data_IF_231553330587
#
_entry.id   IF_231553330587
#
_cell.length_a   1.000
_cell.length_b   1.000
_cell.length_c   1.000
_cell.angle_alpha   90.00
_cell.angle_beta   90.00
_cell.angle_gamma   90.00
#
_symmetry.space_group_name_H-M   'P 1'
#
loop_
_entity.id
_entity.type
_entity.pdbx_description
1 polymer ?
#
# COMPACT_ATOMS: atom_id res chain seq x y z
N UNK A 1 19.68 -77.46 20.07
CA UNK A 1 18.82 -77.22 20.84
C UNK A 1 17.53 -76.28 21.11
N UNK A 2 16.85 -76.35 20.24
CA UNK A 2 15.85 -74.67 19.88
C UNK A 2 15.60 -74.46 21.34
N UNK A 3 14.87 -72.51 21.87
CA UNK A 3 14.06 -72.25 21.90
C UNK A 3 14.10 -70.95 21.85
N UNK A 4 12.70 -70.31 20.96
CA UNK A 4 12.33 -68.91 20.34
C UNK A 4 12.34 -67.98 21.77
N UNK A 5 12.31 -66.77 21.74
CA UNK A 5 11.24 -65.95 22.46
C UNK A 5 11.44 -64.81 21.20
N UNK A 6 10.22 -64.60 20.80
CA UNK A 6 9.76 -62.94 20.50
C UNK A 6 8.57 -62.29 21.78
N UNK A 7 9.03 -61.31 22.23
CA UNK A 7 8.02 -60.54 22.70
C UNK A 7 8.87 -58.83 22.22
N UNK A 8 8.27 -58.34 21.53
CA UNK A 8 7.27 -57.12 21.49
C UNK A 8 7.47 -55.93 22.89
N UNK A 9 8.69 -55.54 21.74
CA UNK A 9 8.39 -53.66 22.10
C UNK A 9 7.37 -53.14 21.96
N UNK A 10 6.45 -53.16 22.51
CA UNK A 10 5.23 -52.54 22.40
C UNK A 10 5.59 -50.76 23.41
N UNK A 11 6.50 -49.75 22.56
CA UNK A 11 6.47 -48.50 23.35
C UNK A 11 5.50 -48.00 23.84
N UNK A 12 5.25 -47.74 25.41
CA UNK A 12 4.51 -46.83 26.35
C UNK A 12 4.15 -45.73 25.72
N UNK A 13 3.10 -44.95 24.77
CA UNK A 13 3.33 -43.93 24.04
C UNK A 13 2.07 -43.58 25.59
N UNK A 14 2.97 -42.75 26.24
CA UNK A 14 2.56 -41.80 28.10
C UNK A 14 1.87 -40.78 27.14
N UNK A 15 0.84 -40.66 26.35
CA UNK A 15 -0.35 -39.42 25.95
C UNK A 15 -0.08 -38.78 28.05
N UNK A 16 0.78 -38.17 27.97
CA UNK A 16 0.82 -36.86 28.47
C UNK A 16 -0.31 -35.70 28.22
N UNK A 17 -1.62 -35.68 28.27
CA UNK A 17 -2.85 -34.64 27.93
C UNK A 17 -2.04 -33.82 28.99
N UNK A 18 -1.66 -32.91 28.71
CA UNK A 18 -1.14 -31.38 29.19
C UNK A 18 -2.60 -30.83 29.33
N UNK A 19 -3.63 -30.43 30.37
CA UNK A 19 -4.74 -29.77 30.07
C UNK A 19 -4.12 -28.25 29.39
N UNK A 20 -4.95 -28.42 28.47
CA UNK A 20 -4.66 -27.51 27.35
C UNK A 20 -5.73 -26.46 27.82
N UNK A 21 -5.86 -25.21 28.61
CA UNK A 21 -6.55 -24.43 29.18
C UNK A 21 -7.13 -23.81 27.57
N UNK A 22 -8.08 -24.62 27.31
CA UNK A 22 -8.72 -23.33 26.06
C UNK A 22 -8.92 -22.40 26.80
N UNK A 23 -7.98 -20.77 26.05
CA UNK A 23 -7.92 -19.86 26.09
C UNK A 23 -9.19 -19.61 25.10
N UNK A 24 -10.29 -19.16 25.46
CA UNK A 24 -11.90 -18.93 24.77
C UNK A 24 -11.38 -17.93 23.91
N UNK A 25 -11.87 -18.86 22.60
CA UNK A 25 -11.62 -17.93 21.32
C UNK A 25 -12.14 -16.14 21.97
N UNK A 26 -11.62 -14.94 21.30
CA UNK A 26 -12.35 -13.68 21.73
C UNK A 26 -13.36 -13.52 21.20
N UNK A 27 -14.56 -13.78 22.00
CA UNK A 27 -15.90 -12.99 21.20
C UNK A 27 -16.33 -11.58 21.18
N UNK A 28 -16.91 -11.72 20.08
CA UNK A 28 -17.41 -9.87 19.46
C UNK A 28 -19.26 -9.75 20.43
N UNK A 29 -18.97 -8.24 20.49
CA UNK A 29 -20.02 -7.77 20.80
C UNK A 29 -20.15 -6.03 20.29
N UNK A 30 -21.52 -6.15 20.24
CA UNK A 30 -22.36 -5.41 19.60
C UNK A 30 -21.83 -3.73 19.69
N UNK A 31 -22.69 -3.52 21.09
CA UNK A 31 -22.38 -2.13 21.76
C UNK A 31 -21.40 -2.35 22.53
N UNK A 32 -20.22 -2.85 22.51
CA UNK A 32 -18.54 -2.16 23.35
C UNK A 32 -18.47 -0.68 22.83
N UNK A 33 -18.39 -0.13 21.29
CA UNK A 33 -18.13 1.29 20.86
C UNK A 33 -19.61 1.96 20.16
N UNK A 34 -19.93 2.93 20.44
CA UNK A 34 -20.57 3.76 19.95
C UNK A 34 -20.27 4.35 18.22
N UNK A 35 -19.09 5.13 18.45
CA UNK A 35 -18.28 5.57 17.17
C UNK A 35 -17.10 5.90 17.09
N UNK A 36 -16.76 5.69 16.16
CA UNK A 36 -15.38 6.27 15.85
C UNK A 36 -15.02 7.42 15.22
N UNK A 37 -13.82 8.25 16.03
CA UNK A 37 -14.01 9.81 15.51
C UNK A 37 -12.29 9.46 15.38
N UNK A 38 -11.76 10.86 14.79
CA UNK A 38 -10.81 11.32 14.83
C UNK A 38 -9.39 10.11 14.13
N UNK A 39 -10.24 9.84 13.22
CA UNK A 39 -9.00 9.20 12.52
C UNK A 39 -8.60 9.90 11.38
N UNK A 40 -7.18 9.24 11.01
CA UNK A 40 -6.28 9.87 10.22
C UNK A 40 -5.45 8.43 10.01
N UNK A 41 -5.20 8.10 8.89
CA UNK A 41 -3.94 7.15 7.92
C UNK A 41 -3.08 8.04 6.98
N UNK A 42 -2.18 8.37 7.33
CA UNK A 42 -0.87 8.74 6.42
C UNK A 42 -0.10 7.98 5.94
N UNK A 43 0.68 8.17 4.33
CA UNK A 43 1.77 7.48 4.25
C UNK A 43 2.98 8.60 4.56
N UNK A 44 3.93 8.31 4.71
CA UNK A 44 4.83 9.19 5.32
C UNK A 44 6.18 9.11 4.18
N UNK A 45 7.72 10.28 4.71
CA UNK A 45 8.08 10.30 3.49
C UNK A 45 9.13 9.21 3.56
N UNK A 46 9.24 7.90 4.28
CA UNK A 46 10.07 6.91 4.30
C UNK A 46 9.67 5.76 4.07
N UNK A 47 8.04 5.76 3.30
CA UNK A 47 6.96 5.00 3.58
C UNK A 47 6.16 3.65 4.24
N UNK A 48 6.57 4.70 5.61
CA UNK A 48 5.86 4.17 6.94
C UNK A 48 4.76 4.84 6.93
N UNK A 49 3.82 4.18 7.40
CA UNK A 49 2.12 4.75 7.26
C UNK A 49 1.69 4.78 9.07
N UNK A 50 1.11 6.73 9.15
CA UNK A 50 1.21 6.38 10.64
C UNK A 50 -0.09 6.51 11.23
N UNK A 51 -0.96 6.00 11.60
CA UNK A 51 -2.29 5.28 11.68
C UNK A 51 -2.71 6.03 13.04
N UNK A 52 -4.02 6.83 13.31
CA UNK A 52 -4.38 7.11 14.68
C UNK A 52 -5.89 7.24 14.10
N UNK A 53 -6.60 7.04 15.43
CA UNK A 53 -8.12 6.53 15.63
C UNK A 53 -8.63 7.18 16.95
N UNK A 54 -9.86 7.78 17.32
CA UNK A 54 -10.81 7.27 18.57
C UNK A 54 -11.71 6.28 18.29
N UNK A 55 -12.18 5.13 19.49
CA UNK A 55 -13.05 4.62 19.63
C UNK A 55 -13.78 5.28 20.88
N UNK A 56 -14.95 5.78 20.49
CA UNK A 56 -15.56 6.36 21.73
C UNK A 56 -16.48 5.07 21.73
N UNK A 57 -16.37 4.60 23.62
CA UNK A 57 -16.87 3.33 24.05
C UNK A 57 -18.47 3.30 24.23
N UNK A 58 -18.90 2.88 24.42
CA UNK A 58 -20.85 2.63 25.55
C UNK A 58 -20.59 3.12 26.51
N UNK A 59 -21.68 3.86 26.88
CA UNK A 59 -21.96 3.98 28.38
C UNK A 59 -22.07 3.06 29.67
N UNK A 60 -21.34 3.23 30.53
CA UNK A 60 -21.53 2.08 31.83
C UNK A 60 -21.10 0.62 31.60
N UNK A 61 -20.06 0.53 30.58
CA UNK A 61 -19.25 -0.50 30.54
C UNK A 61 -18.62 -1.59 31.65
N UNK A 62 -18.18 -0.17 32.27
CA UNK A 62 -17.02 -0.73 33.52
C UNK A 62 -17.57 -0.63 35.07
N UNK A 63 -19.03 -0.47 34.96
CA UNK A 63 -19.17 -0.86 36.24
C UNK A 63 -21.01 -1.49 36.76
N UNK A 64 -20.18 -2.15 37.93
CA UNK A 64 -21.61 -3.34 37.88
C UNK A 64 -22.80 -2.55 38.22
N UNK A 65 -23.32 -1.38 39.26
CA UNK A 65 -23.51 -0.98 39.26
C UNK A 65 -24.75 -0.02 37.94
N UNK A 66 -24.04 0.33 36.84
CA UNK A 66 -24.61 0.74 35.77
C UNK A 66 -24.40 -0.04 34.95
N UNK A 67 -23.74 -1.09 34.25
CA UNK A 67 -23.58 -2.13 33.48
C UNK A 67 -24.48 -2.68 32.83
N UNK A 68 -26.26 -3.11 33.59
CA UNK A 68 -27.07 -3.73 33.43
C UNK A 68 -26.86 -4.62 32.67
N UNK A 69 -27.56 -4.07 31.36
CA UNK A 69 -27.80 -5.16 29.92
C UNK A 69 -26.58 -5.75 29.27
N UNK A 70 -25.50 -4.92 29.43
CA UNK A 70 -24.36 -5.19 29.50
C UNK A 70 -24.08 -6.57 30.20
N UNK A 71 -23.78 -6.45 31.43
CA UNK A 71 -23.29 -7.89 32.33
C UNK A 71 -24.55 -8.92 32.06
N UNK A 72 -25.59 -8.90 31.57
CA UNK A 72 -26.65 -10.04 30.88
C UNK A 72 -26.11 -10.48 29.78
N UNK A 73 -25.66 -9.54 28.67
CA UNK A 73 -25.15 -10.10 27.80
C UNK A 73 -24.01 -10.91 27.62
N UNK A 74 -22.80 -10.58 28.26
CA UNK A 74 -21.75 -10.93 28.38
C UNK A 74 -22.17 -11.99 29.18
N UNK A 75 -22.82 -12.45 30.33
CA UNK A 75 -23.23 -13.47 31.11
C UNK A 75 -23.73 -15.02 30.01
N UNK A 76 -24.85 -13.88 29.04
CA UNK A 76 -25.10 -15.49 28.24
C UNK A 76 -23.89 -15.70 26.92
N UNK A 77 -23.11 -14.63 27.01
CA UNK A 77 -22.16 -14.61 25.62
C UNK A 77 -21.43 -15.42 25.64
N UNK A 78 -20.34 -15.28 26.92
CA UNK A 78 -19.55 -16.36 27.80
C UNK A 78 -19.81 -17.87 28.65
N UNK A 79 -21.74 -17.85 28.57
CA UNK A 79 -22.54 -18.77 29.41
C UNK A 79 -21.71 -19.35 30.98
N UNK A 80 -21.70 -17.55 31.46
CA UNK A 80 -21.04 -17.44 32.67
C UNK A 80 -21.92 -18.14 34.01
N UNK A 81 -21.58 -18.33 35.24
CA UNK A 81 -22.58 -18.39 36.09
C UNK A 81 -23.39 -17.30 36.95
N UNK A 82 -22.04 -16.15 36.45
CA UNK A 82 -22.48 -15.36 37.34
C UNK A 82 -21.95 -13.83 36.35
N UNK A 83 -22.56 -12.37 36.48
CA UNK A 83 -21.81 -11.54 36.16
C UNK A 83 -20.89 -10.75 36.54
N UNK A 84 -19.40 -10.93 35.46
CA UNK A 84 -18.42 -10.30 35.54
C UNK A 84 -18.46 -8.79 34.38
N UNK A 85 -18.21 -7.92 35.36
CA UNK A 85 -17.72 -6.40 35.04
C UNK A 85 -16.42 -6.62 33.74
N UNK A 86 -16.84 -5.03 32.65
CA UNK A 86 -15.15 -5.45 31.91
C UNK A 86 -14.12 -4.55 32.94
N UNK A 87 -13.56 -4.99 32.87
CA UNK A 87 -11.83 -4.55 33.68
C UNK A 87 -11.64 -2.96 33.40
N UNK A 88 -11.34 -1.71 34.31
CA UNK A 88 -11.09 -0.68 33.86
C UNK A 88 -9.77 -0.53 33.26
N UNK A 89 -8.47 -1.96 33.94
CA UNK A 89 -7.20 -1.85 33.89
C UNK A 89 -6.70 -2.36 32.29
N UNK A 90 -7.63 -3.31 31.74
CA UNK A 90 -7.23 -3.97 30.53
C UNK A 90 -8.06 -3.40 29.31
N UNK A 91 -7.23 -3.33 28.23
CA UNK A 91 -7.59 -3.17 26.71
C UNK A 91 -7.44 -3.78 25.71
N UNK A 92 -8.03 -3.67 25.02
CA UNK A 92 -7.51 -4.54 23.80
C UNK A 92 -7.50 -4.49 22.33
N UNK A 93 -6.61 -4.18 21.49
CA UNK A 93 -6.59 -3.99 19.90
C UNK A 93 -6.48 -5.33 18.80
N UNK A 94 -7.45 -5.60 18.07
CA UNK A 94 -7.03 -6.05 16.81
C UNK A 94 -6.87 -4.54 15.36
N UNK A 95 -5.69 -5.65 14.91
CA UNK A 95 -5.16 -4.99 13.72
C UNK A 95 -5.23 -6.01 12.40
N UNK A 96 -6.16 -5.19 11.84
CA UNK A 96 -6.39 -6.27 10.47
C UNK A 96 -5.88 -5.05 9.15
N UNK A 97 -4.88 -6.32 8.42
CA UNK A 97 -3.83 -5.82 6.56
C UNK A 97 -4.57 -6.26 5.87
N UNK A 98 -4.87 -5.76 4.55
CA UNK A 98 -4.97 -6.38 3.52
C UNK A 98 -4.16 -6.00 2.05
N UNK A 99 -4.01 -7.58 1.68
CA UNK A 99 -3.15 -6.78 -0.28
C UNK A 99 -4.48 -6.14 -0.82
N UNK A 100 -3.82 -5.53 -2.14
CA UNK A 100 -5.00 -5.06 -2.99
C UNK A 100 -5.45 -5.25 -3.79
N UNK A 101 -5.51 -7.42 -3.34
CA UNK A 101 -6.46 -7.83 -4.40
C UNK A 101 -7.64 -8.51 -3.34
N UNK A 102 -7.45 -7.62 -2.01
CA UNK A 102 -8.68 -7.62 -1.24
C UNK A 102 -8.42 -8.98 -0.08
N UNK A 103 -7.38 -9.90 -0.23
CA UNK A 103 -6.93 -11.04 0.50
C UNK A 103 -6.46 -10.46 1.89
N UNK A 104 -6.71 -10.94 3.32
CA UNK A 104 -5.88 -10.77 4.25
C UNK A 104 -4.32 -10.84 3.94
N UNK A 105 -3.88 -9.87 4.76
CA UNK A 105 -2.34 -9.87 5.02
C UNK A 105 -2.13 -10.35 6.26
N UNK A 106 -1.38 -11.82 6.07
CA UNK A 106 -1.20 -12.67 7.69
C UNK A 106 0.55 -12.23 8.20
N UNK A 107 1.34 -11.63 7.15
CA UNK A 107 2.43 -11.66 7.36
C UNK A 107 2.92 -10.34 7.91
N UNK A 108 1.93 -9.34 8.57
CA UNK A 108 2.06 -8.13 9.05
C UNK A 108 2.19 -8.87 10.89
N UNK A 109 3.04 -8.81 11.53
CA UNK A 109 3.19 -9.60 13.03
C UNK A 109 3.87 -7.53 13.71
N UNK A 110 3.66 -7.70 15.06
CA UNK A 110 3.66 -6.42 15.65
C UNK A 110 4.77 -6.03 15.82
N UNK A 111 5.86 -6.78 15.65
CA UNK A 111 7.48 -6.33 15.24
C UNK A 111 7.41 -4.56 14.16
N UNK A 112 6.12 -5.26 12.88
CA UNK A 112 6.07 -4.24 11.47
C UNK A 112 5.51 -2.95 12.47
N UNK A 113 5.11 -3.23 13.71
CA UNK A 113 4.12 -2.10 14.28
C UNK A 113 5.17 -0.77 15.03
N UNK A 114 5.44 0.23 15.36
CA UNK A 114 5.94 0.92 16.01
C UNK A 114 5.12 1.92 16.54
N UNK A 115 5.39 2.33 17.75
CA UNK A 115 4.96 3.53 18.55
C UNK A 115 3.68 3.49 18.53
N UNK A 116 3.18 1.73 18.86
CA UNK A 116 1.70 1.61 18.98
C UNK A 116 1.41 1.69 20.69
N UNK A 117 0.39 2.72 20.89
CA UNK A 117 -0.70 3.24 22.18
C UNK A 117 -1.62 2.85 22.05
N UNK A 118 -2.27 2.99 23.47
CA UNK A 118 -3.78 3.19 23.55
C UNK A 118 -3.33 3.99 25.07
N UNK A 119 -4.35 5.26 24.70
CA UNK A 119 -4.34 6.37 25.45
C UNK A 119 -3.07 6.31 26.29
N UNK A 120 -1.89 6.36 25.27
CA UNK A 120 -0.72 6.98 26.27
C UNK A 120 -0.32 5.44 26.11
N UNK A 121 -0.30 4.49 26.13
CA UNK A 121 -0.18 2.98 27.10
C UNK A 121 0.65 2.32 26.36
N UNK A 122 1.70 1.77 26.66
CA UNK A 122 2.41 0.42 25.74
C UNK A 122 1.77 -0.70 25.56
N UNK A 123 1.88 -1.71 25.12
CA UNK A 123 1.74 -3.34 24.86
C UNK A 123 1.60 -3.82 26.15
N UNK A 124 1.73 -4.96 26.88
CA UNK A 124 2.14 -5.41 27.61
C UNK A 124 2.87 -6.66 27.14
N UNK A 125 3.45 -7.46 27.42
CA UNK A 125 4.17 -8.47 26.91
C UNK A 125 4.03 -9.08 25.39
N UNK A 126 4.65 -8.57 24.60
CA UNK A 126 4.34 -8.30 23.12
C UNK A 126 4.47 -10.39 22.38
N UNK A 127 3.19 -10.42 22.48
CA UNK A 127 3.49 -11.66 21.31
C UNK A 127 3.54 -11.05 19.98
N UNK A 128 4.04 -11.44 19.02
CA UNK A 128 3.75 -11.37 17.72
C UNK A 128 2.60 -10.87 16.91
N UNK A 129 2.04 -11.30 17.72
CA UNK A 129 0.06 -11.46 17.72
C UNK A 129 -0.35 -10.16 17.13
N UNK A 130 -0.97 -9.33 16.13
CA UNK A 130 -1.46 -8.26 16.22
C UNK A 130 -3.23 -8.23 16.37
N UNK A 131 -3.61 -9.66 16.34
CA UNK A 131 -5.34 -9.85 16.12
C UNK A 131 -5.98 -10.11 18.01
N UNK A 132 -4.78 -10.07 18.79
CA UNK A 132 -5.10 -9.60 20.50
C UNK A 132 -4.26 -8.74 20.92
N UNK A 133 -4.14 -7.66 21.03
CA UNK A 133 -2.58 -6.79 21.45
C UNK A 133 -3.51 -6.29 22.88
N UNK A 134 -2.59 -6.49 23.84
CA UNK A 134 -2.86 -6.40 25.63
C UNK A 134 -2.34 -4.91 25.71
N UNK A 135 -3.46 -4.35 26.23
CA UNK A 135 -2.85 -2.85 26.99
C UNK A 135 -3.29 -3.07 28.85
N UNK A 136 -2.39 -2.78 29.24
CA UNK A 136 -2.52 -3.00 31.18
C UNK A 136 -1.94 -1.90 31.90
N UNK A 137 -2.59 -1.51 32.70
CA UNK A 137 -2.28 -0.17 33.11
C UNK A 137 -2.39 -0.65 34.55
N UNK A 138 -1.69 -0.93 35.66
CA UNK A 138 -1.80 -1.43 36.82
C UNK A 138 -2.18 0.03 37.45
N UNK A 139 -1.48 1.00 37.42
CA UNK A 139 -2.16 2.49 38.45
C UNK A 139 -2.86 2.97 38.33
N UNK A 140 -3.42 3.16 36.68
CA UNK A 140 -4.33 4.55 36.31
C UNK A 140 -5.47 3.43 35.56
N UNK A 141 -6.76 3.62 35.92
CA UNK A 141 -7.58 3.17 34.88
C UNK A 141 -7.21 3.91 33.70
N UNK A 142 -7.33 3.05 32.64
CA UNK A 142 -7.94 3.60 30.77
C UNK A 142 -9.07 4.29 31.35
N UNK A 143 -9.17 5.40 30.24
CA UNK A 143 -10.18 6.55 29.82
C UNK A 143 -11.54 5.64 29.81
N UNK A 144 -12.30 5.48 30.38
CA UNK A 144 -13.75 4.70 30.14
C UNK A 144 -14.72 5.37 29.26
N UNK A 145 -14.37 6.77 28.67
CA UNK A 145 -15.72 7.05 27.41
C UNK A 145 -15.33 7.10 26.47
N UNK A 146 -13.45 6.82 26.02
CA UNK A 146 -13.12 6.45 24.72
C UNK A 146 -11.35 5.84 24.85
N UNK A 147 -11.29 5.07 23.93
CA UNK A 147 -9.66 4.97 23.75
C UNK A 147 -9.30 5.67 22.43
N UNK A 148 -7.83 6.10 22.76
CA UNK A 148 -6.75 6.83 21.54
C UNK A 148 -5.80 5.95 21.05
N UNK A 149 -6.03 5.61 20.05
CA UNK A 149 -4.95 4.55 19.36
C UNK A 149 -3.76 5.43 18.49
N UNK A 150 -2.86 4.92 18.42
CA UNK A 150 -1.94 5.02 17.44
C UNK A 150 -0.66 4.16 17.39
N UNK A 151 -0.24 4.01 16.07
CA UNK A 151 0.51 3.41 15.69
C UNK A 151 1.02 4.08 14.48
N UNK A 152 2.56 3.75 14.47
CA UNK A 152 3.03 3.71 13.14
C UNK A 152 3.41 2.20 11.94
N UNK A 153 3.59 1.83 11.02
CA UNK A 153 3.25 1.13 10.24
C UNK A 153 4.83 0.97 9.74
N UNK A 154 5.82 -0.20 9.69
CA UNK A 154 7.13 -0.01 9.81
C UNK A 154 6.83 0.25 7.85
N UNK A 155 8.00 0.82 7.07
CA UNK A 155 8.32 1.68 5.82
C UNK A 155 8.27 -0.22 5.42
N UNK A 156 7.68 -0.13 3.77
CA UNK A 156 7.64 -1.14 2.99
C UNK A 156 7.35 -2.40 3.38
N UNK A 157 6.79 -2.55 4.97
CA UNK A 157 5.85 -3.15 5.09
C UNK A 157 4.54 -3.87 4.44
N UNK A 158 3.70 -2.87 3.81
CA UNK A 158 2.37 -2.75 3.39
C UNK A 158 2.86 -2.35 1.79
N UNK A 159 2.32 -2.69 0.73
CA UNK A 159 1.89 -2.65 -0.58
C UNK A 159 0.62 -1.93 -0.95
N UNK A 160 0.11 -1.90 -0.06
CA UNK A 160 -1.35 -1.55 -0.07
C UNK A 160 -2.21 -0.50 1.34
N UNK A 161 -2.61 0.53 1.12
CA UNK A 161 -2.86 0.45 2.77
C UNK A 161 -4.13 0.40 2.94
N UNK A 162 -4.72 -0.73 3.49
CA UNK A 162 -5.63 -1.09 4.22
C UNK A 162 -5.96 -1.78 5.02
N UNK A 163 -6.27 -1.20 6.06
CA UNK A 163 -6.36 -0.97 7.79
C UNK A 163 -7.55 -1.09 8.11
N UNK A 164 -7.96 -2.61 9.15
CA UNK A 164 -9.10 -2.03 9.65
C UNK A 164 -8.32 -2.28 11.27
N UNK A 165 -9.25 -2.09 11.73
CA UNK A 165 -8.87 -2.23 13.69
C UNK A 165 -10.23 -2.65 14.18
N UNK A 166 -9.99 -2.91 15.22
CA UNK A 166 -11.38 -2.81 16.66
C UNK A 166 -10.93 -2.95 17.91
N UNK A 167 -11.27 -2.62 18.95
CA UNK A 167 -10.72 -2.39 19.79
C UNK A 167 -12.02 -3.45 20.92
N UNK A 168 -11.15 -3.84 21.97
CA UNK A 168 -11.86 -4.61 23.21
C UNK A 168 -11.46 -4.55 24.61
N UNK A 169 -11.97 -5.13 25.03
CA UNK A 169 -11.36 -5.41 26.85
C UNK A 169 -11.78 -6.88 27.55
N UNK A 170 -11.19 -7.01 28.86
CA UNK A 170 -11.14 -8.60 29.25
C UNK A 170 -11.85 -8.12 30.70
N UNK A 171 -13.10 -9.18 30.61
CA UNK A 171 -13.57 -9.70 31.67
C UNK A 171 -12.78 -10.59 32.44
N UNK A 172 -12.80 -10.15 33.63
CA UNK A 172 -11.27 -10.76 34.54
C UNK A 172 -12.87 -11.63 35.96
N UNK A 173 -12.49 -12.68 36.57
CA UNK A 173 -13.38 -13.18 37.19
C UNK A 173 -12.65 -13.16 38.31
N UNK A 174 -12.26 -12.34 39.71
CA UNK A 174 -11.58 -12.28 40.22
C UNK A 174 -11.57 -13.67 41.25
N UNK A 175 -12.26 -14.37 41.50
CA UNK A 175 -12.45 -15.81 42.02
C UNK A 175 -11.49 -16.68 41.21
N UNK A 176 -11.31 -16.33 40.26
CA UNK A 176 -10.76 -18.21 39.28
C UNK A 176 -9.57 -17.05 38.62
N UNK A 177 -9.42 -15.89 38.61
CA UNK A 177 -8.47 -15.05 37.47
C UNK A 177 -8.26 -15.53 36.31
N UNK A 178 -9.82 -16.06 36.08
CA UNK A 178 -10.05 -16.28 34.56
C UNK A 178 -10.41 -15.66 34.12
N UNK A 179 -9.75 -15.20 32.66
CA UNK A 179 -9.59 -13.81 31.67
C UNK A 179 -10.75 -14.13 30.49
N UNK A 180 -11.63 -13.40 29.70
CA UNK A 180 -12.79 -13.27 29.44
C UNK A 180 -12.30 -12.49 27.54
N UNK A 181 -11.49 -12.47 26.99
CA UNK A 181 -11.49 -11.50 25.97
C UNK A 181 -12.32 -11.35 24.81
N UNK A 182 -13.03 -9.72 25.18
CA UNK A 182 -14.06 -9.49 24.03
C UNK A 182 -13.78 -8.00 23.13
N UNK A 183 -14.13 -8.48 21.89
CA UNK A 183 -14.09 -7.36 21.23
C UNK A 183 -14.92 -7.05 20.44
N UNK A 184 -15.20 -5.32 20.01
CA UNK A 184 -15.93 -5.09 19.67
C UNK A 184 -16.44 -5.71 17.78
N UNK A 185 -17.92 -6.14 17.62
CA UNK A 185 -18.19 -6.59 16.34
C UNK A 185 -18.19 -4.97 15.62
N UNK A 186 -18.29 -3.94 16.05
CA UNK A 186 -18.02 -2.87 14.64
C UNK A 186 -16.45 -2.74 15.00
N UNK A 187 -15.97 -2.34 13.57
CA UNK A 187 -14.66 -1.74 14.00
C UNK A 187 -14.30 -0.49 13.34
N UNK A 188 -13.11 0.18 12.98
CA UNK A 188 -13.03 1.10 12.04
C UNK A 188 -12.21 0.96 11.04
N UNK A 189 -11.94 1.50 9.54
CA UNK A 189 -11.21 2.01 8.54
C UNK A 189 -11.04 3.01 8.17
N UNK A 190 -10.67 3.39 7.11
CA UNK A 190 -10.22 4.78 6.63
C UNK A 190 -10.26 5.14 5.30
N UNK A 191 -11.26 6.47 4.96
CA UNK A 191 -11.80 6.48 3.74
C UNK A 191 -10.39 6.54 2.55
N UNK A 192 -10.90 6.85 1.80
CA UNK A 192 -9.44 6.74 0.48
C UNK A 192 -8.99 8.03 0.51
N UNK A 193 -9.12 9.41 1.68
CA UNK A 193 -8.41 10.22 1.96
C UNK A 193 -7.62 10.22 3.00
N UNK A 194 -7.91 9.60 3.81
CA UNK A 194 -6.98 8.92 5.24
C UNK A 194 -7.87 10.55 6.61
N UNK A 195 -8.44 10.57 6.22
CA UNK A 195 -9.37 11.42 6.86
C UNK A 195 -10.65 10.86 7.74
N UNK A 196 -11.38 10.29 7.34
CA UNK A 196 -12.55 10.01 7.58
C UNK A 196 -12.19 8.67 8.12
N UNK A 197 -13.09 8.31 9.14
CA UNK A 197 -13.67 7.00 10.03
C UNK A 197 -14.78 6.04 8.68
N UNK A 198 -13.98 5.13 8.40
CA UNK A 198 -15.33 4.64 7.45
C UNK A 198 -15.69 3.14 8.25
N UNK A 199 -16.63 2.16 8.52
CA UNK A 199 -17.11 1.20 9.35
C UNK A 199 -16.41 -0.33 8.51
N UNK A 200 -15.96 -0.48 9.41
CA UNK A 200 -15.17 -2.18 8.96
C UNK A 200 -15.70 -2.90 10.27
N UNK A 201 -16.33 -4.21 9.44
CA UNK A 201 -16.64 -5.35 10.16
C UNK A 201 -15.75 -6.24 9.97
N UNK A 202 -14.90 -6.93 11.07
CA UNK A 202 -13.56 -7.39 11.82
C UNK A 202 -13.84 -8.55 11.66
N UNK A 203 -15.34 -9.31 11.06
CA UNK A 203 -15.75 -10.88 11.35
C UNK A 203 -15.54 -11.13 9.61
N UNK A 204 -16.00 -10.03 8.87
CA UNK A 204 -16.54 -9.77 7.16
C UNK A 204 -15.57 -10.74 6.90
N UNK A 205 -14.31 -10.59 7.34
CA UNK A 205 -13.15 -10.85 6.15
C UNK A 205 -13.08 -9.91 4.62
N UNK A 206 -14.23 -9.04 4.64
CA UNK A 206 -14.11 -8.09 3.46
C UNK A 206 -12.80 -6.98 3.81
N UNK A 207 -11.94 -6.73 2.74
CA UNK A 207 -10.91 -5.86 3.02
C UNK A 207 -11.57 -3.96 2.75
N UNK A 208 -10.98 -3.30 4.05
CA UNK A 208 -11.44 -1.54 3.54
C UNK A 208 -11.32 -1.26 2.28
N UNK A 209 -11.79 -0.02 1.64
CA UNK A 209 -11.26 0.60 0.70
C UNK A 209 -9.58 0.64 1.33
N UNK A 210 -8.66 1.01 -0.27
CA UNK A 210 -7.33 1.32 -0.03
C UNK A 210 -7.47 3.26 0.29
N UNK A 211 -6.28 3.33 0.93
CA UNK A 211 -5.69 4.65 0.84
C UNK A 211 -5.71 5.47 -0.84
N UNK A 212 -6.03 6.45 -0.67
CA UNK A 212 -5.52 6.67 -2.28
C UNK A 212 -3.84 7.78 -2.57
N UNK A 213 -3.02 6.84 -2.61
CA UNK A 213 -1.38 7.49 -2.81
C UNK A 213 -1.35 7.31 -4.29
N UNK A 214 -1.42 9.09 -4.23
CA UNK A 214 -0.84 9.46 -5.70
C UNK A 214 0.34 9.19 -5.86
N UNK A 215 0.95 8.46 -6.95
CA UNK A 215 2.95 8.35 -7.11
C UNK A 215 3.54 9.70 -7.45
N UNK A 216 4.54 9.73 -6.53
CA UNK A 216 5.60 10.52 -6.76
C UNK A 216 6.76 10.63 -7.69
N UNK A 217 6.40 11.08 -8.77
CA UNK A 217 7.13 10.79 -9.84
C UNK A 217 8.59 11.79 -10.31
N UNK A 218 9.50 11.26 -10.56
CA UNK A 218 10.90 11.93 -10.67
C UNK A 218 11.71 11.20 -12.01
N UNK A 219 12.03 12.11 -12.36
CA UNK A 219 12.70 11.62 -14.01
C UNK A 219 13.90 11.83 -13.75
N UNK A 220 14.57 10.66 -14.04
CA UNK A 220 15.99 10.23 -14.23
C UNK A 220 17.01 10.57 -15.01
N UNK A 221 15.71 10.81 -16.22
CA UNK A 221 16.93 11.27 -17.41
C UNK A 221 17.46 12.00 -17.98
N UNK A 222 18.69 12.09 -18.20
CA UNK A 222 19.69 13.02 -19.37
C UNK A 222 19.33 13.83 -20.21
N UNK A 223 20.15 14.28 -20.34
CA UNK A 223 20.17 15.49 -22.23
C UNK A 223 20.48 14.17 -23.29
N UNK A 224 19.49 13.46 -24.12
CA UNK A 224 20.03 12.81 -25.53
C UNK A 224 20.56 13.51 -26.50
N UNK A 225 21.70 12.77 -26.25
CA UNK A 225 22.88 13.73 -27.79
C UNK A 225 22.95 12.91 -28.78
N UNK A 226 21.77 13.20 -30.04
CA UNK A 226 22.38 12.20 -31.09
C UNK A 226 23.37 11.97 -32.06
N UNK A 227 23.58 11.52 -32.68
CA UNK A 227 25.11 11.47 -33.63
C UNK A 227 24.98 12.50 -34.71
N UNK A 228 25.63 12.58 -35.61
CA UNK A 228 25.02 13.52 -36.82
C UNK A 228 24.74 12.47 -37.90
N UNK A 229 23.44 12.95 -38.31
CA UNK A 229 23.22 12.36 -39.43
C UNK A 229 23.27 12.74 -40.87
N UNK A 230 23.40 11.77 -41.57
CA UNK A 230 23.88 12.28 -43.27
C UNK A 230 22.65 12.83 -43.47
N UNK A 231 22.58 14.19 -44.75
CA UNK A 231 21.84 14.91 -44.76
C UNK A 231 20.90 14.66 -46.29
N UNK A 232 21.79 13.59 -47.52
CA UNK A 232 21.45 13.09 -48.09
C UNK A 232 20.28 11.76 -48.44
N UNK A 233 20.70 11.43 -47.13
CA UNK A 233 20.27 10.07 -46.14
C UNK A 233 18.52 10.72 -45.65
N UNK A 234 18.63 11.29 -45.50
CA UNK A 234 17.39 12.37 -44.84
C UNK A 234 17.02 12.65 -45.62
N UNK A 235 17.16 13.14 -46.39
CA UNK A 235 16.29 14.00 -48.04
C UNK A 235 15.54 12.58 -48.66
N UNK A 236 16.57 11.18 -48.85
CA UNK A 236 15.90 10.47 -49.32
C UNK A 236 15.24 9.57 -48.82
N UNK A 237 15.33 9.48 -47.26
CA UNK A 237 14.05 8.51 -46.94
C UNK A 237 12.90 9.33 -46.66
N UNK A 238 12.97 10.60 -46.62
CA UNK A 238 12.02 11.09 -46.38
C UNK A 238 10.81 10.92 -47.53
N UNK A 239 11.70 11.38 -49.04
CA UNK A 239 10.75 11.34 -49.90
C UNK A 239 10.36 9.90 -50.25
N UNK A 240 10.58 9.24 -49.55
CA UNK A 240 9.99 7.55 -49.53
C UNK A 240 9.24 7.37 -49.03
N UNK A 241 8.81 8.71 -48.16
CA UNK A 241 7.52 8.55 -46.98
C UNK A 241 8.10 8.03 -45.77
N UNK A 242 9.39 7.65 -45.38
CA UNK A 242 10.31 6.76 -44.96
C UNK A 242 11.51 8.06 -43.85
N UNK A 243 10.84 7.22 -42.26
CA UNK A 243 11.47 8.32 -41.16
C UNK A 243 12.70 7.57 -41.45
N UNK A 244 14.40 8.72 -41.08
CA UNK A 244 15.68 7.99 -41.00
C UNK A 244 16.01 8.06 -39.16
N UNK A 245 16.55 6.87 -39.24
CA UNK A 245 16.59 6.69 -37.39
C UNK A 245 18.20 7.54 -37.06
N UNK A 246 17.82 8.20 -35.99
CA UNK A 246 18.92 9.46 -35.35
C UNK A 246 19.43 8.44 -34.39
N UNK A 247 20.42 8.21 -34.66
CA UNK A 247 20.88 7.22 -33.78
C UNK A 247 21.77 7.65 -32.30
N UNK A 248 21.19 7.26 -31.06
CA UNK A 248 21.96 8.56 -30.05
C UNK A 248 23.49 7.69 -29.79
N UNK A 249 23.75 8.57 -29.30
CA UNK A 249 25.49 8.56 -28.57
C UNK A 249 24.92 8.04 -27.37
N UNK A 250 26.07 6.66 -26.79
CA UNK A 250 25.96 6.15 -25.53
C UNK A 250 24.35 5.87 -25.42
N UNK A 251 23.56 4.67 -26.10
CA UNK A 251 22.12 4.72 -26.22
C UNK A 251 21.52 4.04 -24.93
N UNK A 252 22.63 3.08 -24.52
CA UNK A 252 22.06 2.69 -22.80
C UNK A 252 22.65 3.61 -21.08
N UNK A 253 23.04 4.74 -21.74
CA UNK A 253 23.42 5.80 -20.46
C UNK A 253 22.19 6.59 -20.38
N UNK A 254 21.32 6.69 -21.94
CA UNK A 254 20.53 7.97 -22.23
C UNK A 254 19.53 7.53 -22.20
N UNK A 255 18.72 6.66 -21.24
CA UNK A 255 16.76 5.60 -21.34
C UNK A 255 16.75 6.82 -20.87
N UNK A 256 15.10 7.09 -21.26
CA UNK A 256 14.02 8.07 -20.40
C UNK A 256 13.51 7.34 -19.17
N UNK A 257 14.07 7.59 -18.23
CA UNK A 257 13.55 6.54 -16.50
C UNK A 257 12.91 7.25 -15.59
N UNK A 258 11.66 7.15 -15.00
CA UNK A 258 11.02 7.13 -14.06
C UNK A 258 10.91 6.41 -13.00
N UNK A 259 11.28 7.28 -11.89
CA UNK A 259 11.16 6.61 -10.16
C UNK A 259 10.19 7.08 -9.69
N UNK A 260 9.33 6.63 -9.35
CA UNK A 260 8.05 6.68 -8.55
C UNK A 260 7.70 5.36 -6.97
N UNK A 261 6.71 5.65 -6.30
CA UNK A 261 6.61 5.17 -4.84
C UNK A 261 5.59 3.97 -5.48
N UNK A 262 5.93 2.73 -5.60
CA UNK A 262 4.99 1.97 -5.68
C UNK A 262 3.52 1.92 -5.37
N UNK A 263 3.58 2.10 -4.11
CA UNK A 263 2.42 2.04 -3.18
C UNK A 263 1.27 3.15 -3.99
N UNK A 264 0.32 2.11 -4.24
CA UNK A 264 -1.05 3.43 -4.98
C UNK A 264 -1.14 3.41 -6.46
N UNK A 265 -0.17 2.27 -6.88
CA UNK A 265 -0.07 2.14 -8.34
C UNK A 265 -0.83 1.09 -9.20
N UNK A 266 -1.17 0.38 -8.21
CA UNK A 266 -1.57 -1.34 -8.74
C UNK A 266 -3.28 -1.17 -9.41
N UNK A 267 -3.93 -0.20 -9.17
CA UNK A 267 -5.38 -0.55 -9.35
C UNK A 267 -5.34 0.82 -10.43
N UNK A 268 -4.21 1.66 -11.21
CA UNK A 268 -4.30 2.75 -11.78
C UNK A 268 -3.44 2.56 -13.17
N UNK A 269 -3.86 2.55 -14.49
CA UNK A 269 -3.09 2.64 -15.51
C UNK A 269 -2.57 4.00 -15.69
N UNK A 270 -1.11 4.48 -16.55
CA UNK A 270 -1.05 6.03 -16.76
C UNK A 270 -0.67 5.85 -17.91
N UNK A 271 -1.22 7.41 -18.31
CA UNK A 271 -0.98 7.73 -20.11
C UNK A 271 0.64 8.29 -19.83
N UNK A 272 1.93 8.60 -20.24
CA UNK A 272 3.03 8.99 -20.70
C UNK A 272 2.64 10.10 -21.50
N UNK A 273 2.67 11.39 -22.26
CA UNK A 273 2.76 12.50 -23.28
C UNK A 273 3.84 13.32 -23.33
N UNK A 274 4.05 13.42 -24.03
CA UNK A 274 5.21 14.75 -24.07
C UNK A 274 4.51 16.16 -24.98
N UNK A 275 5.17 16.87 -25.19
CA UNK A 275 5.08 18.19 -24.94
C UNK A 275 6.63 18.42 -25.72
N UNK A 276 6.58 19.86 -26.71
CA UNK A 276 8.13 20.07 -26.64
C UNK A 276 8.10 21.65 -26.85
N UNK A 277 9.12 22.12 -26.87
CA UNK A 277 9.61 23.67 -27.00
C UNK A 277 9.27 24.09 -27.86
N UNK A 278 10.00 23.81 -29.03
CA UNK A 278 9.79 24.21 -30.69
C UNK A 278 8.74 23.94 -31.26
N UNK A 279 7.70 23.08 -30.28
CA UNK A 279 5.77 23.06 -30.97
C UNK A 279 6.26 21.72 -32.23
N UNK A 280 4.94 21.68 -32.51
CA UNK A 280 4.47 20.27 -33.44
C UNK A 280 4.52 21.10 -34.86
N UNK A 281 4.99 20.00 -35.62
CA UNK A 281 4.58 20.37 -37.22
C UNK A 281 3.07 20.50 -37.61
N UNK A 282 3.14 21.63 -38.54
CA UNK A 282 1.67 21.85 -39.13
C UNK A 282 0.90 20.54 -39.07
N UNK A 283 1.07 19.59 -39.97
CA UNK A 283 0.40 18.00 -39.51
C UNK A 283 -0.22 18.06 -38.15
N UNK A 284 0.57 18.56 -37.29
CA UNK A 284 0.30 17.90 -35.37
C UNK A 284 1.17 16.36 -35.37
N UNK A 285 1.75 15.85 -36.59
CA UNK A 285 2.48 14.24 -36.03
C UNK A 285 3.40 14.39 -35.64
N UNK A 286 4.64 15.28 -36.15
CA UNK A 286 6.23 15.14 -35.29
C UNK A 286 6.34 16.61 -34.19
N UNK A 287 7.31 16.38 -33.51
CA UNK A 287 7.99 17.58 -32.84
C UNK A 287 9.02 18.25 -34.01
N UNK A 288 9.52 18.74 -33.33
CA UNK A 288 10.43 19.93 -34.57
C UNK A 288 11.81 20.25 -34.10
N UNK A 289 12.95 19.65 -34.51
CA UNK A 289 14.16 20.22 -33.94
C UNK A 289 14.03 21.59 -35.25
N UNK A 290 15.14 22.16 -33.93
CA UNK A 290 15.37 23.90 -35.04
C UNK A 290 16.68 23.73 -34.40
N UNK A 291 17.42 24.74 -35.71
CA UNK A 291 18.93 25.11 -36.09
C UNK A 291 18.96 26.32 -34.73
N UNK A 292 19.85 26.28 -34.14
CA UNK A 292 20.44 27.76 -33.40
C UNK A 292 20.02 29.03 -34.08
N UNK A 293 20.19 29.03 -35.16
CA UNK A 293 19.80 30.19 -36.12
C UNK A 293 18.15 30.29 -36.56
N UNK A 294 17.51 29.42 -35.97
CA UNK A 294 15.64 29.76 -35.82
C UNK A 294 15.45 29.60 -37.55
N UNK A 295 16.35 29.01 -38.70
CA UNK A 295 15.71 29.27 -39.72
C UNK A 295 15.51 27.88 -40.49
N UNK A 296 16.22 27.06 -39.72
CA UNK A 296 16.49 25.34 -40.62
C UNK A 296 15.55 24.21 -39.67
N UNK A 297 14.56 23.43 -39.96
CA UNK A 297 14.12 22.78 -39.25
C UNK A 297 14.10 21.24 -39.44
N UNK A 298 13.88 20.26 -39.00
CA UNK A 298 13.86 18.60 -38.89
C UNK A 298 12.72 19.00 -38.17
N UNK A 299 11.83 17.45 -38.92
CA UNK A 299 10.55 17.10 -38.11
C UNK A 299 11.12 15.51 -37.46
N UNK A 300 10.36 15.30 -36.25
CA UNK A 300 10.50 13.92 -35.63
C UNK A 300 9.86 13.46 -35.04
N UNK A 301 9.73 12.24 -34.30
CA UNK A 301 9.27 11.43 -33.75
C UNK A 301 10.16 10.29 -32.77
N UNK A 302 9.17 10.62 -31.68
CA UNK A 302 10.05 9.40 -30.30
C UNK A 302 9.35 8.27 -30.03
N UNK A 303 9.85 7.06 -30.27
CA UNK A 303 9.19 6.00 -29.87
C UNK A 303 10.25 5.59 -28.44
N UNK A 304 9.01 5.59 -27.52
CA UNK A 304 9.92 4.62 -26.30
C UNK A 304 9.61 3.43 -26.21
N UNK A 305 11.01 2.11 -26.44
CA UNK A 305 10.76 1.13 -26.89
C UNK A 305 11.27 -0.10 -25.05
N UNK A 306 10.02 -0.78 -24.73
CA UNK A 306 10.54 -1.30 -23.49
C UNK A 306 10.82 -2.64 -23.60
N UNK A 307 12.48 -2.69 -23.66
CA UNK A 307 13.61 -3.57 -23.85
C UNK A 307 12.59 -4.65 -25.04
N UNK A 308 13.24 -4.02 -26.32
CA UNK A 308 12.83 -4.74 -27.58
C UNK A 308 11.15 -4.97 -27.89
N UNK A 309 10.21 -5.17 -27.24
CA UNK A 309 8.99 -5.28 -26.75
C UNK A 309 8.09 -3.91 -27.77
N UNK A 310 8.04 -3.90 -29.30
CA UNK A 310 7.15 -3.30 -29.91
C UNK A 310 5.65 -2.89 -29.29
N UNK A 311 5.05 -3.70 -28.92
CA UNK A 311 3.27 -3.86 -28.71
C UNK A 311 3.65 -2.80 -27.31
N UNK A 312 4.24 -2.61 -26.82
CA UNK A 312 4.53 -2.01 -24.91
C UNK A 312 5.26 0.01 -25.43
N UNK A 313 5.47 -0.58 -26.71
CA UNK A 313 5.94 1.40 -27.09
C UNK A 313 5.27 2.19 -26.91
N UNK A 314 5.85 3.62 -26.98
CA UNK A 314 4.49 4.87 -26.50
C UNK A 314 5.59 5.73 -28.14
N UNK A 315 4.60 5.90 -28.49
CA UNK A 315 5.02 7.04 -29.93
C UNK A 315 4.38 8.40 -29.81
N UNK A 316 5.16 9.29 -29.35
CA UNK A 316 4.91 10.53 -29.43
C UNK A 316 5.03 11.70 -30.22
N UNK A 317 4.24 12.36 -30.90
CA UNK A 317 3.41 12.94 -29.74
C UNK A 317 2.04 12.58 -29.77
N UNK A 318 2.04 11.52 -30.73
CA UNK A 318 0.22 11.50 -31.06
C UNK A 318 -0.62 9.99 -29.77
N UNK A 319 0.44 8.94 -29.64
CA UNK A 319 0.07 7.96 -28.80
C UNK A 319 -0.99 8.43 -27.28
N UNK A 320 -1.94 7.59 -27.01
CA UNK A 320 -2.89 7.59 -25.96
C UNK A 320 -2.69 6.53 -25.11
N UNK A 321 -1.40 5.59 -25.20
CA UNK A 321 -1.78 4.36 -24.83
C UNK A 321 -1.44 4.23 -23.08
N UNK A 322 -2.00 3.57 -22.51
CA UNK A 322 -2.24 3.61 -20.95
C UNK A 322 -0.97 2.27 -20.62
N UNK A 323 0.05 2.47 -19.41
CA UNK A 323 0.59 1.54 -19.00
C UNK A 323 0.73 1.24 -17.97
N UNK A 324 0.43 -0.28 -17.21
CA UNK A 324 0.52 -0.37 -15.88
C UNK A 324 1.84 -0.43 -15.18
N UNK A 325 2.21 0.75 -13.97
CA UNK A 325 3.48 0.73 -13.48
C UNK A 325 3.89 -0.18 -12.54
N UNK A 326 4.85 -0.86 -12.61
CA UNK A 326 5.58 -1.60 -11.93
C UNK A 326 5.06 -1.38 -10.34
N UNK A 327 5.10 -2.31 -10.32
CA UNK A 327 4.55 -2.58 -8.28
C UNK A 327 5.66 -3.52 -7.54
N UNK A 328 6.63 -3.46 -7.40
CA UNK A 328 7.67 -4.06 -6.51
C UNK A 328 7.18 -4.04 -5.01
N UNK A 329 7.08 -4.65 -4.02
CA UNK A 329 6.95 -4.84 -2.59
C UNK A 329 6.94 -3.08 -2.07
N UNK A 330 5.97 -2.41 -2.16
CA UNK A 330 5.62 -1.38 -1.60
C UNK A 330 7.02 -0.06 -1.57
N UNK A 331 8.28 0.01 -2.05
CA UNK A 331 9.10 0.80 -2.01
C UNK A 331 9.18 1.65 -2.91
N UNK A 332 9.99 2.07 -3.39
CA UNK A 332 10.85 2.87 -4.96
C UNK A 332 10.81 2.04 -5.88
N UNK A 333 10.16 2.23 -7.26
CA UNK A 333 10.41 1.93 -8.33
C UNK A 333 10.89 2.26 -9.50
N UNK A 334 11.44 1.47 -9.95
CA UNK A 334 12.36 2.30 -11.53
C UNK A 334 11.39 1.66 -12.81
N UNK A 335 11.24 2.53 -13.95
CA UNK A 335 10.74 2.22 -15.48
C UNK A 335 11.75 2.87 -16.22
N UNK A 336 11.96 1.77 -17.18
CA UNK A 336 13.36 2.73 -18.04
C UNK A 336 12.43 2.18 -19.53
N UNK A 337 12.98 3.44 -20.58
CA UNK A 337 12.55 2.99 -21.95
C UNK A 337 13.43 3.36 -22.27
N UNK A 338 14.19 2.52 -24.07
CA UNK A 338 14.88 3.02 -24.99
C UNK A 338 14.63 3.98 -26.01
N UNK A 339 14.85 5.40 -25.49
CA UNK A 339 14.07 6.16 -26.70
C UNK A 339 14.69 6.15 -28.53
N UNK A 340 14.07 6.04 -29.45
CA UNK A 340 14.55 5.95 -30.33
C UNK A 340 13.98 7.05 -31.18
N UNK A 341 14.48 7.58 -31.88
CA UNK A 341 14.22 9.04 -32.75
C UNK A 341 14.00 9.10 -34.60
N UNK A 342 12.91 9.10 -34.89
CA UNK A 342 12.92 9.53 -36.42
C UNK A 342 12.92 10.72 -36.74
N UNK A 343 13.87 11.00 -37.74
CA UNK A 343 14.10 11.96 -38.02
C UNK A 343 13.44 12.23 -39.65
N UNK A 344 12.80 13.54 -40.17
CA UNK A 344 12.19 13.84 -41.33
C UNK A 344 12.79 15.02 -41.73
N UNK A 345 12.99 14.99 -42.87
CA UNK A 345 13.15 16.74 -43.59
C UNK A 345 12.09 17.34 -43.86
N UNK A 346 12.53 18.32 -43.86
CA UNK A 346 11.25 19.26 -44.33
C UNK A 346 12.56 20.35 -45.52
N UNK A 347 11.40 21.40 -46.23
CA UNK A 347 11.80 22.40 -47.12
C UNK A 347 13.28 23.15 -46.56
N UNK A 348 13.54 23.01 -45.21
CA UNK A 348 14.16 23.87 -44.50
C UNK A 348 15.60 23.24 -44.15
N UNK A 349 15.52 21.92 -44.30
CA UNK A 349 15.97 21.04 -43.58
C UNK A 349 17.78 21.33 -44.23
N UNK A 350 18.61 21.94 -43.68
CA UNK A 350 20.32 22.08 -44.01
C UNK A 350 21.19 21.27 -42.73
N UNK A 351 22.28 21.62 -43.47
CA UNK A 351 23.80 21.01 -42.63
C UNK A 351 23.57 22.27 -41.13
N UNK A 352 23.99 21.61 -40.13
CA UNK A 352 23.67 22.44 -38.79
C UNK A 352 23.07 21.86 -37.39
N UNK A 353 23.61 22.36 -36.71
CA UNK A 353 23.32 21.56 -34.58
C UNK A 353 22.12 22.24 -34.48
N UNK A 354 20.85 20.88 -34.78
CA UNK A 354 20.00 20.85 -33.73
C UNK A 354 19.42 20.57 -32.58
N UNK A 355 18.45 21.03 -31.82
CA UNK A 355 17.89 21.08 -31.11
C UNK A 355 16.91 21.24 -30.24
N UNK A 356 15.71 20.49 -29.63
CA UNK A 356 14.50 20.64 -28.51
C UNK A 356 14.69 20.69 -27.38
N UNK A 357 13.17 20.65 -26.70
CA UNK A 357 13.27 19.82 -25.35
C UNK A 357 11.64 19.69 -25.37
N UNK A 358 12.31 18.74 -24.40
CA UNK A 358 10.94 17.19 -24.74
C UNK A 358 10.24 17.58 -23.21
N UNK A 359 9.14 18.06 -22.45
CA UNK A 359 8.29 18.06 -21.19
C UNK A 359 7.48 16.52 -21.12
N UNK A 360 7.95 15.94 -20.61
CA UNK A 360 6.64 14.46 -19.73
C UNK A 360 5.83 14.79 -19.40
N UNK A 361 4.65 13.99 -19.65
CA UNK A 361 3.37 14.53 -18.61
C UNK A 361 2.44 13.05 -18.07
N UNK A 362 2.97 12.35 -17.24
CA UNK A 362 2.22 11.22 -16.75
C UNK A 362 1.05 11.53 -16.06
N UNK A 363 -0.23 10.78 -16.65
CA UNK A 363 -1.77 11.29 -16.16
C UNK A 363 -2.04 9.67 -16.13
N UNK A 364 -2.76 9.69 -14.81
CA UNK A 364 -3.67 8.50 -14.13
C UNK A 364 -4.71 8.25 -15.01
N UNK A 365 -5.25 7.05 -14.89
CA UNK A 365 -6.89 6.96 -16.19
C UNK A 365 -7.57 6.92 -15.44
N UNK A 366 -8.57 7.76 -15.72
CA UNK A 366 -9.84 8.39 -15.20
C UNK A 366 -10.88 7.64 -15.10
#
# INVERSE_FOLDING_TARGET
>A
MNFKNKYLFAGLLLLILSPTVTAASALYYNDHVKSYSNCSVKLLEDNSVDVSFQANLADNLFYTKDAGIHLDRWKKLFKLDRAIPLSRHNALLSLYFYHADGSPNTNIQLSDINHLTLNGSSPKNASNSIQEIRFENGSIPFNMTHYSVSFNVSANALKSVRIGATVGGILIAHSTKQEYPLFSSTGVSFDPTGHQCASFDPQSGIAPQALKVDPKFHLVSAVWQLASLDLDHLIKNTSEGQGLDAPMISPQANRFCINYRAMGTQDTRYMISASNKNGLSTSTQHFQLIEESGSNVINYHVELEDHGNSKTSILLPKERKFIQLKSSNGGMEQMCWSPRILAYSTKTTDKGSYSDTLNFTITPQS
#
